data_IF_797226470552
#
_entry.id   IF_797226470552
#
_cell.length_a   1.000
_cell.length_b   1.000
_cell.length_c   1.000
_cell.angle_alpha   90.00
_cell.angle_beta   90.00
_cell.angle_gamma   90.00
#
_symmetry.space_group_name_H-M   'P 1'
#
loop_
_entity.id
_entity.type
_entity.pdbx_description
1 polymer ?
#
# COMPACT_ATOMS: atom_id res chain seq x y z
N UNK A 1 -7.39 -18.06 2.74
CA UNK A 1 -8.21 -17.70 4.31
C UNK A 1 -9.28 -16.54 3.55
N UNK A 2 -10.27 -16.77 3.60
CA UNK A 2 -11.50 -15.82 3.27
C UNK A 2 -10.93 -14.50 4.11
N UNK A 3 -11.77 -13.36 3.30
CA UNK A 3 -11.64 -12.07 3.88
C UNK A 3 -12.54 -11.63 4.93
N UNK A 4 -12.90 -12.83 5.20
CA UNK A 4 -14.20 -12.48 6.88
C UNK A 4 -13.17 -13.06 7.85
N UNK A 5 -12.59 -14.08 7.70
CA UNK A 5 -11.59 -14.67 8.57
C UNK A 5 -10.67 -13.58 8.96
N UNK A 6 -9.90 -13.23 8.09
CA UNK A 6 -9.11 -11.82 8.24
C UNK A 6 -9.81 -11.03 9.29
N UNK A 7 -10.84 -10.48 9.22
CA UNK A 7 -11.39 -9.29 9.55
C UNK A 7 -11.16 -9.67 11.41
N UNK A 8 -11.87 -10.95 11.57
CA UNK A 8 -12.26 -11.79 12.83
C UNK A 8 -10.91 -11.87 13.63
N UNK A 9 -9.92 -12.50 13.18
CA UNK A 9 -8.35 -12.11 13.39
C UNK A 9 -8.16 -10.90 13.88
N UNK A 10 -7.99 -9.63 13.43
CA UNK A 10 -7.85 -8.46 13.55
C UNK A 10 -8.29 -8.11 14.82
N UNK A 11 -9.62 -8.28 14.66
CA UNK A 11 -11.03 -7.74 15.99
C UNK A 11 -10.02 -8.13 16.71
N UNK A 12 -9.91 -9.47 17.09
CA UNK A 12 -9.60 -10.45 18.38
C UNK A 12 -8.18 -9.95 18.73
N UNK A 13 -7.03 -10.08 18.11
CA UNK A 13 -5.94 -9.64 18.06
C UNK A 13 -5.64 -8.13 18.22
N UNK A 14 -6.01 -6.92 18.59
CA UNK A 14 -6.30 -5.83 18.42
C UNK A 14 -6.52 -5.46 19.85
N UNK A 15 -8.05 -6.18 20.13
CA UNK A 15 -8.91 -5.85 21.53
C UNK A 15 -7.98 -6.99 22.27
N UNK A 16 -7.08 -8.06 21.96
CA UNK A 16 -6.17 -9.12 23.03
C UNK A 16 -5.32 -8.30 23.17
N UNK A 17 -4.22 -7.63 22.03
CA UNK A 17 -3.04 -6.44 22.57
C UNK A 17 -3.48 -4.83 22.94
N UNK A 18 -4.88 -4.29 23.58
CA UNK A 18 -5.31 -3.45 23.97
C UNK A 18 -5.13 -3.89 25.26
N UNK A 19 -6.17 -5.37 25.76
CA UNK A 19 -6.17 -5.45 27.32
C UNK A 19 -4.88 -5.90 27.66
N UNK A 20 -4.04 -6.52 26.39
CA UNK A 20 -2.46 -7.02 27.55
C UNK A 20 -1.97 -5.82 27.72
N UNK A 21 -2.09 -4.49 27.16
CA UNK A 21 -1.44 -3.31 27.72
C UNK A 21 -2.17 -2.60 29.35
N UNK A 22 -3.56 -2.59 28.95
CA UNK A 22 -4.28 -2.31 30.48
C UNK A 22 -3.79 -2.61 31.86
N UNK A 23 -3.75 -4.12 31.46
CA UNK A 23 -2.90 -5.46 32.33
C UNK A 23 -1.79 -4.61 32.98
N UNK A 24 -0.82 -4.31 31.79
CA UNK A 24 0.83 -3.74 31.88
C UNK A 24 0.58 -2.67 33.10
N UNK A 25 -0.21 -1.71 32.43
CA UNK A 25 -0.72 -0.79 33.15
C UNK A 25 -0.60 -0.80 34.40
N UNK A 26 -1.94 -1.74 34.84
CA UNK A 26 -2.32 -1.65 35.62
C UNK A 26 -1.40 -2.47 36.88
N UNK A 27 -0.75 -3.05 36.58
CA UNK A 27 0.26 -4.34 37.09
C UNK A 27 1.65 -3.20 37.24
N UNK A 28 1.66 -2.21 36.75
CA UNK A 28 3.03 -1.64 37.00
C UNK A 28 2.69 -0.21 38.33
N UNK A 29 1.61 -0.46 38.70
CA UNK A 29 0.87 0.60 39.41
C UNK A 29 1.59 0.38 41.18
N UNK A 30 1.92 -1.12 41.31
CA UNK A 30 3.07 -1.09 42.96
C UNK A 30 4.32 -1.63 42.74
N UNK A 31 4.81 -1.22 41.13
CA UNK A 31 6.24 -0.97 41.24
C UNK A 31 6.26 0.18 41.57
N UNK A 32 7.06 0.48 42.35
CA UNK A 32 7.80 1.90 41.91
C UNK A 32 8.73 2.12 40.94
N UNK A 33 8.14 2.05 39.49
CA UNK A 33 8.64 2.43 38.21
C UNK A 33 8.89 3.66 38.19
N UNK A 34 10.55 3.99 38.14
CA UNK A 34 10.95 5.08 37.99
C UNK A 34 10.95 5.11 36.53
N UNK A 35 9.95 5.99 35.84
CA UNK A 35 9.82 6.31 34.48
C UNK A 35 10.98 6.77 33.88
N UNK A 36 11.95 7.51 33.25
CA UNK A 36 12.45 8.75 32.68
C UNK A 36 11.32 9.97 33.39
N UNK A 37 10.50 10.01 33.04
CA UNK A 37 9.42 11.00 33.27
C UNK A 37 9.56 11.13 34.90
N UNK A 38 9.44 10.48 35.86
CA UNK A 38 10.17 10.63 37.26
C UNK A 38 10.99 11.35 37.65
N UNK A 39 12.19 11.21 37.02
CA UNK A 39 13.61 12.05 37.14
C UNK A 39 13.18 13.38 36.46
N UNK A 40 12.55 13.77 35.57
CA UNK A 40 12.21 15.27 34.92
C UNK A 40 11.28 15.89 35.88
N UNK A 41 10.40 15.01 36.34
CA UNK A 41 9.27 15.91 37.74
C UNK A 41 10.39 15.95 38.84
N UNK A 42 11.44 15.28 38.99
CA UNK A 42 12.16 15.59 40.53
C UNK A 42 13.09 16.70 39.98
N UNK A 43 13.45 16.45 39.04
CA UNK A 43 14.81 17.94 38.49
C UNK A 43 13.94 19.48 38.29
N UNK A 44 12.79 19.31 38.43
CA UNK A 44 12.10 20.49 38.26
C UNK A 44 11.24 20.93 39.68
N UNK A 45 11.68 19.85 40.62
CA UNK A 45 11.05 19.51 42.20
C UNK A 45 9.32 19.63 41.80
N UNK A 46 8.85 19.29 41.01
CA UNK A 46 7.64 18.36 41.09
C UNK A 46 7.38 17.13 41.65
N UNK A 47 6.27 17.30 42.24
CA UNK A 47 5.75 15.86 42.95
C UNK A 47 4.73 15.39 41.72
N UNK A 48 5.49 14.04 41.40
CA UNK A 48 5.08 13.12 40.92
C UNK A 48 4.07 11.93 41.11
N UNK A 49 3.15 11.66 40.87
CA UNK A 49 2.05 10.99 41.35
C UNK A 49 2.26 9.42 39.65
N UNK A 50 2.12 8.70 40.38
CA UNK A 50 2.01 7.36 39.11
C UNK A 50 0.78 7.77 38.86
N UNK A 51 -0.25 7.23 39.52
CA UNK A 51 -1.86 7.75 38.90
C UNK A 51 -2.36 8.55 37.94
N UNK A 52 -1.66 10.23 38.33
CA UNK A 52 -2.06 10.89 37.38
C UNK A 52 -1.14 11.77 36.32
N UNK A 53 0.20 11.27 36.44
CA UNK A 53 1.36 11.69 35.64
C UNK A 53 1.64 10.43 34.49
N UNK A 54 1.03 9.14 34.56
CA UNK A 54 1.78 7.96 34.05
C UNK A 54 0.38 7.00 33.44
N UNK A 55 -0.29 6.61 34.41
CA UNK A 55 -1.66 5.13 34.72
C UNK A 55 -2.65 5.95 33.39
N UNK A 56 -3.40 6.99 34.11
CA UNK A 56 -4.34 7.40 33.63
C UNK A 56 -4.38 8.41 32.08
N UNK A 57 -3.10 9.02 32.11
CA UNK A 57 -2.71 9.39 30.33
C UNK A 57 -2.78 8.70 29.57
N UNK A 58 -1.97 7.52 29.78
CA UNK A 58 -1.61 6.27 29.27
C UNK A 58 -2.83 5.43 28.87
N UNK A 59 -3.31 5.37 30.15
CA UNK A 59 -4.73 4.30 29.87
C UNK A 59 -5.78 4.96 28.35
N UNK A 60 -5.69 6.84 28.97
CA UNK A 60 -6.85 7.19 28.09
C UNK A 60 -5.92 7.13 26.55
N UNK A 61 -4.56 7.26 26.59
CA UNK A 61 -3.89 7.32 25.17
C UNK A 61 -4.05 5.91 24.11
N UNK A 62 -4.04 5.11 25.21
CA UNK A 62 -3.76 3.36 24.48
C UNK A 62 -5.42 3.53 24.02
N UNK A 63 -6.34 3.79 24.96
CA UNK A 63 -7.92 3.46 24.32
C UNK A 63 -8.30 4.37 23.22
N UNK A 64 -7.67 5.55 23.01
CA UNK A 64 -7.82 6.60 22.26
C UNK A 64 -7.56 5.30 20.59
N UNK A 65 -6.05 5.45 20.70
CA UNK A 65 -5.58 4.65 19.58
C UNK A 65 -6.12 3.32 19.34
N UNK A 66 -6.85 2.28 20.17
CA UNK A 66 -7.62 1.15 20.19
C UNK A 66 -8.67 1.49 19.17
N UNK A 67 -9.61 2.61 19.77
CA UNK A 67 -10.94 2.87 19.53
C UNK A 67 -10.98 3.50 17.76
N UNK A 68 -9.66 4.37 17.58
CA UNK A 68 -9.45 4.82 16.45
C UNK A 68 -9.37 4.09 15.51
N UNK A 69 -8.48 2.70 16.29
CA UNK A 69 -7.95 1.74 15.00
C UNK A 69 -9.66 0.89 14.96
N UNK A 70 -10.32 0.57 15.81
CA UNK A 70 -11.70 0.11 15.33
C UNK A 70 -12.46 0.35 14.29
N UNK A 71 -12.88 1.94 14.63
CA UNK A 71 -13.19 2.88 13.71
C UNK A 71 -13.10 2.99 12.72
N UNK A 72 -11.86 3.35 12.68
CA UNK A 72 -11.40 3.18 10.74
C UNK A 72 -11.11 2.18 10.42
N UNK A 73 -10.99 1.04 10.76
CA UNK A 73 -10.35 -0.70 9.97
C UNK A 73 -12.08 -1.01 10.16
N UNK A 74 -12.75 -0.75 10.72
CA UNK A 74 -13.75 -1.75 10.60
C UNK A 74 -15.48 -0.78 10.20
N UNK A 75 -15.59 0.29 9.92
CA UNK A 75 -16.61 1.11 9.86
C UNK A 75 -16.23 2.11 8.67
N UNK A 76 -15.19 3.40 9.23
CA UNK A 76 -15.09 4.35 7.97
C UNK A 76 -14.22 4.09 6.72
N UNK A 77 -13.40 3.23 6.84
CA UNK A 77 -12.89 2.65 5.60
C UNK A 77 -13.38 1.86 4.95
N UNK A 78 -13.88 0.71 5.14
CA UNK A 78 -14.84 0.14 4.65
C UNK A 78 -16.05 0.86 3.91
N UNK A 79 -16.61 1.57 4.16
CA UNK A 79 -17.64 2.36 4.11
C UNK A 79 -16.42 3.48 2.83
N UNK A 80 -15.84 4.03 3.11
CA UNK A 80 -15.25 5.12 2.16
C UNK A 80 -14.78 4.36 0.70
N UNK A 81 -13.95 3.35 1.18
CA UNK A 81 -13.61 2.55 -0.23
C UNK A 81 -15.12 2.18 -1.23
N UNK A 82 -16.24 1.56 -0.39
CA UNK A 82 -17.45 0.93 -1.38
C UNK A 82 -18.16 2.47 -1.73
N UNK A 83 -17.48 3.82 -1.40
CA UNK A 83 -18.13 5.16 -1.75
C UNK A 83 -19.66 4.96 -0.92
N UNK A 84 -19.57 4.80 0.15
CA UNK A 84 -20.78 4.78 0.83
C UNK A 84 -20.71 5.79 2.02
N UNK A 85 -21.56 6.33 2.01
CA UNK A 85 -21.72 8.04 2.95
C UNK A 85 -20.27 8.46 2.86
N UNK A 86 -20.33 8.89 2.12
CA UNK A 86 -18.47 9.50 1.92
C UNK A 86 -18.79 10.55 2.94
N UNK A 87 -19.24 11.71 3.00
CA UNK A 87 -19.43 13.05 3.56
C UNK A 87 -19.73 12.36 4.84
N UNK A 88 -20.70 11.96 5.77
CA UNK A 88 -20.33 11.43 6.69
C UNK A 88 -19.32 10.78 7.55
N UNK A 89 -18.48 9.94 6.42
CA UNK A 89 -17.50 9.55 7.14
C UNK A 89 -16.38 10.14 7.06
N UNK A 90 -16.33 11.26 6.09
CA UNK A 90 -15.18 12.16 5.92
C UNK A 90 -15.01 13.42 7.42
N UNK A 91 -16.42 13.44 7.86
CA UNK A 91 -16.93 14.27 9.37
C UNK A 91 -16.18 13.21 10.24
N UNK A 92 -16.49 11.31 10.36
CA UNK A 92 -15.84 11.50 10.91
C UNK A 92 -14.69 10.59 11.38
N UNK A 93 -13.94 11.00 10.23
CA UNK A 93 -12.29 10.78 10.48
C UNK A 93 -12.14 12.10 10.71
N UNK A 94 -12.61 13.43 10.70
CA UNK A 94 -12.32 14.62 11.04
C UNK A 94 -12.63 15.25 12.60
N UNK A 95 -13.69 14.36 13.39
CA UNK A 95 -14.08 13.91 14.25
C UNK A 95 -13.26 12.97 15.15
N UNK A 96 -12.47 12.58 14.42
CA UNK A 96 -11.37 10.96 15.26
C UNK A 96 -10.40 11.85 15.38
N UNK A 97 -10.16 13.21 14.38
CA UNK A 97 -8.55 13.54 14.74
C UNK A 97 -8.84 14.88 15.49
N UNK A 98 -10.00 15.77 15.61
CA UNK A 98 -9.95 17.03 16.60
C UNK A 98 -10.18 16.19 17.98
N UNK A 99 -11.04 14.98 18.04
CA UNK A 99 -10.83 14.26 19.73
C UNK A 99 -9.47 13.62 19.98
N UNK A 100 -9.02 12.96 18.93
CA UNK A 100 -7.94 11.96 19.78
C UNK A 100 -6.97 13.71 19.36
N UNK A 101 -6.78 14.49 19.05
CA UNK A 101 -5.67 15.76 19.05
C UNK A 101 -5.95 16.10 19.95
N UNK A 102 -7.29 16.35 21.07
CA UNK A 102 -7.15 16.82 22.16
C UNK A 102 -7.20 16.02 23.42
N UNK A 103 -7.63 14.57 23.41
CA UNK A 103 -7.14 13.65 24.10
C UNK A 103 -5.36 13.84 24.72
N UNK A 104 -4.77 13.56 23.29
CA UNK A 104 -3.17 13.29 23.18
C UNK A 104 -2.87 14.44 24.12
N UNK A 105 -3.23 15.50 23.84
CA UNK A 105 -3.12 16.78 24.47
C UNK A 105 -2.95 17.18 25.56
N UNK A 106 -4.58 15.87 26.31
CA UNK A 106 -4.41 16.73 27.93
C UNK A 106 -3.65 15.79 28.41
N UNK A 107 -3.55 14.57 27.89
CA UNK A 107 -3.08 13.06 28.15
C UNK A 107 -1.37 13.97 28.48
N UNK A 108 -0.75 14.48 27.68
CA UNK A 108 0.78 15.00 27.20
C UNK A 108 1.04 16.37 28.37
N UNK A 109 -0.37 16.87 28.73
CA UNK A 109 0.27 18.10 29.61
C UNK A 109 0.15 17.14 31.37
N UNK A 110 -0.62 16.14 31.41
CA UNK A 110 0.13 15.41 32.38
C UNK A 110 0.90 14.69 32.65
N UNK A 111 1.37 13.80 31.86
CA UNK A 111 2.56 12.98 31.55
C UNK A 111 3.56 13.75 31.14
N UNK A 112 3.72 15.00 30.88
CA UNK A 112 5.03 15.96 30.07
C UNK A 112 4.64 17.28 31.39
N UNK A 113 4.10 17.20 32.41
CA UNK A 113 3.83 18.45 33.37
C UNK A 113 5.13 19.47 33.38
N UNK A 114 6.38 18.57 33.51
CA UNK A 114 7.43 19.19 33.88
C UNK A 114 7.86 19.85 32.66
N UNK A 115 7.32 19.52 31.25
CA UNK A 115 7.83 20.54 30.05
C UNK A 115 7.00 22.42 29.99
N UNK A 116 6.44 22.72 30.94
CA UNK A 116 5.55 23.41 31.19
C UNK A 116 6.74 24.26 31.92
N UNK A 117 7.62 24.32 32.59
CA UNK A 117 8.90 24.91 33.16
C UNK A 117 9.84 25.65 32.19
N UNK A 118 10.03 24.93 30.90
CA UNK A 118 10.99 24.59 30.33
C UNK A 118 10.63 26.27 28.78
N UNK A 119 9.44 26.95 29.35
CA UNK A 119 9.12 27.48 28.91
C UNK A 119 8.69 29.26 29.79
N UNK A 120 9.56 30.25 28.90
CA UNK A 120 9.03 31.60 29.56
C UNK A 120 7.60 31.71 29.63
N UNK A 121 7.23 31.37 28.91
CA UNK A 121 5.23 31.91 28.79
C UNK A 121 4.47 30.53 29.01
N UNK A 122 3.80 30.34 29.54
CA UNK A 122 2.98 29.25 29.62
C UNK A 122 1.83 28.75 28.72
N UNK A 123 1.20 30.20 28.04
CA UNK A 123 0.19 29.98 26.98
C UNK A 123 1.03 29.15 26.12
N UNK A 124 2.75 30.03 25.57
CA UNK A 124 3.57 29.59 24.60
C UNK A 124 3.47 27.72 25.20
N UNK A 125 3.92 27.06 26.48
CA UNK A 125 3.95 25.96 26.67
C UNK A 125 2.89 25.12 26.41
N UNK A 126 1.57 25.37 26.67
CA UNK A 126 0.53 25.05 26.30
C UNK A 126 0.16 24.71 24.59
N UNK A 127 0.75 25.57 23.88
CA UNK A 127 0.31 25.27 22.31
C UNK A 127 1.23 24.60 21.97
N UNK A 128 2.47 24.36 22.46
CA UNK A 128 3.56 23.42 22.42
C UNK A 128 3.20 21.92 22.50
N UNK A 129 2.58 21.64 23.49
CA UNK A 129 2.31 20.61 24.22
C UNK A 129 0.67 20.60 22.98
N UNK A 130 -0.08 21.10 22.66
CA UNK A 130 -1.38 20.98 22.13
C UNK A 130 -0.85 20.75 20.62
N UNK A 131 -0.01 21.45 20.11
CA UNK A 131 0.67 21.07 18.45
C UNK A 131 1.17 19.89 18.66
N UNK A 132 2.07 19.62 19.41
CA UNK A 132 2.35 18.18 19.41
C UNK A 132 1.70 16.59 19.80
N UNK A 133 0.40 17.18 20.88
CA UNK A 133 -0.85 15.83 20.36
C UNK A 133 -1.38 15.55 19.31
N UNK A 134 -2.15 16.77 18.92
CA UNK A 134 -2.40 16.69 17.49
C UNK A 134 -1.85 16.25 16.09
N UNK A 135 -0.45 16.84 16.20
CA UNK A 135 0.53 15.59 15.32
C UNK A 135 0.45 14.33 15.77
N UNK A 136 0.55 14.11 17.06
CA UNK A 136 0.42 12.34 17.05
C UNK A 136 -0.55 11.72 16.69
N UNK A 137 -2.22 12.53 16.87
CA UNK A 137 -3.41 12.04 16.50
C UNK A 137 -3.20 11.75 14.77
N UNK A 138 -2.88 12.93 13.86
CA UNK A 138 -2.94 13.06 12.82
C UNK A 138 -2.40 11.68 12.64
N UNK A 139 -0.78 11.32 12.88
CA UNK A 139 0.31 10.67 12.52
C UNK A 139 -0.59 8.84 13.05
N UNK A 140 -1.50 8.98 13.45
CA UNK A 140 -2.02 7.44 14.30
C UNK A 140 -3.14 7.55 12.97
N UNK A 141 -4.02 8.43 12.77
CA UNK A 141 -4.96 8.33 11.92
C UNK A 141 -4.18 8.18 10.52
N UNK A 142 -3.07 8.65 9.82
CA UNK A 142 -2.37 7.99 8.86
C UNK A 142 -1.92 6.91 8.59
N UNK A 143 -1.71 6.29 9.93
CA UNK A 143 -1.14 5.01 9.74
C UNK A 143 -2.19 4.12 9.70
N UNK A 144 -3.12 4.14 10.39
CA UNK A 144 -4.25 3.01 10.28
C UNK A 144 -5.18 3.08 9.33
N UNK A 145 -5.44 4.67 8.39
CA UNK A 145 -5.55 4.75 7.02
C UNK A 145 -4.64 3.74 6.03
N UNK A 146 -3.63 3.78 5.88
CA UNK A 146 -2.37 3.34 5.35
C UNK A 146 -2.35 1.81 5.03
N UNK A 147 -2.79 1.50 6.68
CA UNK A 147 -2.86 0.43 7.18
C UNK A 147 -3.68 -0.37 6.48
N UNK A 148 -5.29 0.01 6.57
CA UNK A 148 -6.66 -0.44 5.52
C UNK A 148 -6.39 0.08 4.06
N UNK A 149 -5.77 0.87 3.26
CA UNK A 149 -5.40 0.71 2.39
C UNK A 149 -4.62 -0.31 1.56
N UNK A 150 -3.51 -0.58 2.23
CA UNK A 150 -2.93 -1.81 1.81
C UNK A 150 -3.26 -3.32 2.01
N UNK A 151 -3.94 -3.20 3.01
CA UNK A 151 -5.13 -4.94 3.40
C UNK A 151 -6.20 -4.42 2.15
N UNK A 152 -6.91 -3.46 1.62
CA UNK A 152 -7.92 -3.16 0.90
C UNK A 152 -7.18 -3.80 -0.65
N UNK A 153 -5.80 -3.02 -0.76
CA UNK A 153 -4.97 -3.19 -2.21
C UNK A 153 -5.04 -4.89 -2.09
N UNK A 154 -4.13 -5.57 -1.23
CA UNK A 154 -4.05 -7.03 -1.18
C UNK A 154 -5.13 -8.16 -1.27
N UNK A 155 -6.20 -7.50 -0.83
CA UNK A 155 -7.76 -8.25 -1.00
C UNK A 155 -7.88 -7.81 -2.33
N UNK A 156 -7.77 -7.21 -3.03
CA UNK A 156 -8.40 -6.60 -4.69
C UNK A 156 -7.43 -7.89 -5.60
N UNK A 157 -6.40 -7.73 -4.92
CA UNK A 157 -5.03 -8.56 -5.63
C UNK A 157 -5.40 -9.92 -5.86
N UNK A 158 -5.63 -10.12 -4.51
CA UNK A 158 -5.91 -12.18 -4.15
C UNK A 158 -7.01 -12.14 -5.05
N UNK A 159 -8.04 -11.70 -5.15
CA UNK A 159 -9.62 -11.91 -6.04
C UNK A 159 -9.01 -11.99 -7.92
N UNK A 160 -8.22 -11.25 -7.99
CA UNK A 160 -7.37 -11.01 -9.26
C UNK A 160 -6.32 -12.16 -9.99
N UNK A 161 -5.74 -12.59 -9.05
CA UNK A 161 -4.93 -13.84 -9.08
C UNK A 161 -5.58 -15.04 -9.73
N UNK A 162 -5.01 -14.83 -11.08
CA UNK A 162 -5.61 -15.99 -12.12
C UNK A 162 -6.83 -16.39 -12.67
N UNK A 163 -7.28 -15.14 -13.19
CA UNK A 163 -8.10 -14.66 -14.33
C UNK A 163 -7.37 -14.40 -15.33
N UNK A 164 -7.56 -14.21 -16.30
CA UNK A 164 -6.86 -13.65 -17.86
C UNK A 164 -7.09 -12.13 -17.64
N UNK A 165 -6.63 -11.86 -16.77
CA UNK A 165 -6.69 -10.35 -16.54
C UNK A 165 -6.71 -9.55 -17.68
N UNK A 166 -8.01 -9.03 -18.34
CA UNK A 166 -8.14 -8.02 -18.84
C UNK A 166 -7.03 -6.65 -19.29
N UNK A 167 -6.24 -6.14 -19.83
CA UNK A 167 -5.16 -5.15 -20.36
C UNK A 167 -5.10 -4.27 -19.11
N UNK A 168 -6.43 -3.60 -19.09
CA UNK A 168 -6.60 -2.59 -18.11
C UNK A 168 -6.78 -2.93 -16.14
N UNK A 169 -7.29 -4.45 -16.03
CA UNK A 169 -6.97 -4.81 -14.97
C UNK A 169 -5.69 -4.53 -14.57
N UNK A 170 -4.49 -5.57 -15.35
CA UNK A 170 -3.37 -5.24 -15.20
C UNK A 170 -2.41 -4.14 -14.67
N UNK A 171 -2.91 -3.23 -16.01
CA UNK A 171 -2.36 -1.46 -15.22
C UNK A 171 -2.76 -1.44 -14.17
N UNK A 172 -4.39 -1.31 -13.63
CA UNK A 172 -4.71 -0.88 -12.44
C UNK A 172 -4.03 -1.52 -11.03
N UNK A 173 -3.09 -2.92 -11.54
CA UNK A 173 -3.04 -3.64 -10.49
C UNK A 173 -1.27 -2.97 -10.11
N UNK A 174 -0.67 -2.83 -11.25
CA UNK A 174 0.70 -2.34 -11.80
C UNK A 174 0.62 -0.99 -11.21
N UNK A 175 -0.50 0.14 -11.17
CA UNK A 175 -0.25 1.19 -11.15
C UNK A 175 -0.38 1.30 -9.01
N UNK A 176 -1.03 0.22 -8.73
CA UNK A 176 -1.78 0.32 -7.68
C UNK A 176 -0.15 -0.69 -6.77
N UNK A 177 0.53 -1.15 -7.43
CA UNK A 177 1.89 -1.40 -6.55
C UNK A 177 2.68 -0.42 -6.67
N UNK A 178 3.02 0.52 -8.03
CA UNK A 178 3.62 1.57 -7.38
C UNK A 178 3.15 2.69 -6.50
N UNK A 179 1.82 2.71 -6.60
CA UNK A 179 1.48 3.81 -5.15
C UNK A 179 1.54 3.42 -3.70
N UNK A 180 1.74 2.24 -3.75
CA UNK A 180 2.18 1.82 -2.61
C UNK A 180 3.35 1.65 -2.10
N UNK A 181 4.22 0.97 -3.08
CA UNK A 181 5.84 1.18 -2.77
C UNK A 181 6.17 2.78 -2.54
N UNK A 182 5.97 3.89 -3.32
CA UNK A 182 5.87 4.98 -3.00
C UNK A 182 5.47 5.58 -1.45
N UNK A 183 3.99 5.03 -1.59
CA UNK A 183 4.02 5.53 0.15
C UNK A 183 4.23 4.86 1.06
N UNK A 184 4.54 3.80 1.15
CA UNK A 184 5.35 2.63 2.56
C UNK A 184 6.73 3.77 2.24
N UNK A 185 7.31 3.81 1.00
CA UNK A 185 8.67 4.66 1.23
C UNK A 185 8.75 5.96 2.16
N UNK A 186 7.20 7.14 1.87
CA UNK A 186 7.26 8.28 1.84
C UNK A 186 6.57 8.21 3.37
N UNK A 187 6.16 6.96 4.11
CA UNK A 187 6.21 6.68 5.27
C UNK A 187 7.02 6.56 6.43
N UNK A 188 8.51 5.46 5.56
CA UNK A 188 9.71 5.55 6.19
C UNK A 188 10.27 7.10 6.58
N UNK A 189 10.34 7.54 5.39
CA UNK A 189 11.10 9.06 5.31
C UNK A 189 10.77 9.66 6.50
N UNK A 190 9.54 9.75 6.71
CA UNK A 190 8.50 10.75 7.81
C UNK A 190 9.22 10.28 8.94
N UNK A 191 8.27 8.92 9.13
CA UNK A 191 8.62 8.54 10.60
C UNK A 191 10.53 8.49 10.97
N UNK A 192 11.35 8.40 9.78
CA UNK A 192 12.57 8.74 10.36
C UNK A 192 13.35 9.98 10.67
N UNK A 193 12.22 11.32 10.77
CA UNK A 193 12.30 12.19 10.78
C UNK A 193 13.29 13.16 10.12
N UNK A 194 13.38 12.53 8.46
CA UNK A 194 14.14 12.64 7.57
C UNK A 194 14.14 14.05 7.14
N UNK A 195 15.26 14.70 6.27
CA UNK A 195 14.67 15.95 5.80
C UNK A 195 13.84 15.82 4.60
N UNK A 196 13.21 17.03 4.94
CA UNK A 196 11.99 17.50 3.87
C UNK A 196 12.08 17.35 2.39
N UNK A 197 13.53 17.33 1.99
CA UNK A 197 13.64 17.59 0.99
C UNK A 197 14.28 16.17 0.31
N UNK A 198 14.72 15.19 1.00
CA UNK A 198 14.74 13.65 0.90
C UNK A 198 12.75 12.92 0.25
N UNK A 199 11.67 13.99 1.56
CA UNK A 199 10.19 13.37 1.14
C UNK A 199 9.95 13.73 -0.25
N UNK A 200 10.25 15.35 -0.32
CA UNK A 200 9.90 15.89 -1.96
C UNK A 200 10.75 14.98 -3.07
N UNK A 201 12.59 14.75 -3.17
CA UNK A 201 12.98 14.03 -4.39
C UNK A 201 11.94 12.95 -4.20
N UNK A 202 12.07 11.70 -3.44
CA UNK A 202 10.97 10.60 -3.60
C UNK A 202 9.76 10.51 -3.94
N UNK A 203 9.09 11.84 -3.59
CA UNK A 203 7.83 11.48 -4.03
C UNK A 203 7.96 11.57 -5.64
N UNK A 204 8.73 12.62 -6.17
CA UNK A 204 9.04 13.32 -7.42
C UNK A 204 9.41 12.23 -8.15
N UNK A 205 10.37 11.21 -8.00
CA UNK A 205 11.12 10.32 -8.87
C UNK A 205 10.67 9.32 -8.16
N UNK A 206 9.91 9.01 -7.59
CA UNK A 206 9.07 7.90 -7.55
C UNK A 206 7.75 8.00 -8.68
N UNK A 207 7.34 8.73 -8.73
CA UNK A 207 5.61 9.01 -9.03
C UNK A 207 5.81 9.05 -10.84
N UNK A 208 7.31 10.03 -11.02
CA UNK A 208 7.81 9.28 -12.71
C UNK A 208 8.27 8.36 -13.13
N UNK A 209 8.56 7.54 -11.96
CA UNK A 209 9.17 6.23 -12.36
C UNK A 209 7.81 5.61 -12.32
N UNK A 210 7.17 5.77 -11.75
CA UNK A 210 5.91 4.31 -12.07
C UNK A 210 4.91 5.03 -13.16
N UNK A 211 5.26 6.69 -13.53
CA UNK A 211 4.50 7.01 -15.00
C UNK A 211 5.03 5.76 -15.90
N UNK A 212 6.29 6.43 -16.29
CA UNK A 212 7.61 5.65 -16.97
C UNK A 212 7.18 4.16 -17.30
N UNK A 213 7.47 3.28 -16.07
CA UNK A 213 7.37 2.15 -16.59
C UNK A 213 6.06 1.43 -16.60
N UNK A 214 4.69 2.48 -16.24
CA UNK A 214 3.55 1.82 -16.93
C UNK A 214 3.60 2.33 -18.34
N UNK A 215 4.00 3.37 -18.51
CA UNK A 215 4.28 3.63 -19.84
C UNK A 215 4.53 2.77 -21.13
N UNK A 216 5.67 2.73 -20.19
CA UNK A 216 6.58 1.79 -21.19
C UNK A 216 6.00 0.28 -21.41
N UNK A 217 5.44 -0.29 -20.60
CA UNK A 217 5.02 -1.50 -20.42
C UNK A 217 3.84 -1.84 -20.96
N UNK A 218 2.77 -0.21 -21.28
CA UNK A 218 1.05 -0.72 -21.98
C UNK A 218 1.57 0.18 -23.61
N UNK A 219 2.58 0.80 -23.69
CA UNK A 219 2.33 1.75 -25.09
C UNK A 219 4.06 1.35 -25.71
N UNK A 220 4.68 1.49 -25.10
CA UNK A 220 6.17 1.83 -25.62
C UNK A 220 6.71 0.34 -26.37
N UNK A 221 6.73 -0.69 -25.20
CA UNK A 221 7.34 -2.34 -25.77
C UNK A 221 6.10 -2.81 -26.16
N UNK A 222 4.82 -2.93 -26.66
CA UNK A 222 4.48 -3.09 -27.41
C UNK A 222 4.28 -3.14 -28.52
N UNK A 223 4.28 -1.42 -29.35
CA UNK A 223 4.83 -0.94 -30.20
C UNK A 223 6.36 -1.13 -31.24
N UNK A 224 7.38 -1.55 -29.93
CA UNK A 224 8.64 -1.56 -30.26
C UNK A 224 8.71 -3.39 -30.73
N UNK A 225 8.21 -4.11 -29.97
CA UNK A 225 7.94 -5.37 -30.20
C UNK A 225 7.18 -6.04 -31.74
N UNK A 226 6.19 -4.99 -31.82
CA UNK A 226 5.43 -5.30 -32.73
C UNK A 226 6.20 -4.70 -34.21
N UNK A 227 7.01 -3.97 -33.98
CA UNK A 227 8.35 -3.62 -35.25
C UNK A 227 9.55 -4.34 -35.09
N UNK A 228 9.67 -5.12 -34.30
CA UNK A 228 10.79 -6.14 -34.05
C UNK A 228 12.25 -5.31 -33.31
N UNK A 229 11.78 -3.70 -32.59
CA UNK A 229 12.77 -3.21 -32.00
C UNK A 229 13.56 -3.33 -30.92
N UNK A 230 15.00 -3.88 -31.43
CA UNK A 230 15.75 -4.27 -29.93
C UNK A 230 15.31 -3.28 -28.61
N UNK A 231 16.24 -3.64 -27.75
CA UNK A 231 16.42 -3.02 -26.42
C UNK A 231 16.78 -1.56 -26.49
N UNK A 232 17.80 -1.59 -27.44
CA UNK A 232 18.40 -0.26 -27.60
C UNK A 232 17.63 1.11 -27.97
N UNK A 233 16.84 0.76 -28.74
CA UNK A 233 15.64 1.58 -29.04
C UNK A 233 14.46 2.48 -28.05
N UNK A 234 14.28 1.15 -27.08
CA UNK A 234 13.25 1.68 -26.16
C UNK A 234 14.26 2.12 -25.22
N UNK A 235 15.66 1.85 -24.92
CA UNK A 235 16.63 2.81 -23.80
C UNK A 235 16.79 4.05 -24.08
N UNK A 236 16.81 4.35 -25.29
CA UNK A 236 16.84 5.40 -25.62
C UNK A 236 15.29 6.74 -25.73
N UNK A 237 14.72 5.34 -25.99
CA UNK A 237 13.13 6.52 -25.77
C UNK A 237 12.68 6.80 -24.57
N UNK A 238 13.15 5.59 -23.69
CA UNK A 238 13.05 6.15 -21.93
C UNK A 238 14.30 7.53 -21.77
N UNK A 239 15.40 7.07 -22.09
CA UNK A 239 16.21 8.33 -22.26
C UNK A 239 15.70 9.94 -22.22
N UNK A 240 15.36 9.80 -23.15
CA UNK A 240 15.08 11.26 -24.01
C UNK A 240 13.19 11.72 -23.30
N UNK A 241 12.43 10.70 -22.89
CA UNK A 241 11.51 10.76 -22.01
C UNK A 241 11.41 11.51 -20.57
N UNK A 242 12.78 10.67 -20.41
CA UNK A 242 13.51 10.90 -18.93
C UNK A 242 14.33 12.30 -18.65
N UNK A 243 14.95 13.04 -19.65
CA UNK A 243 15.62 14.35 -19.43
C UNK A 243 14.15 15.26 -19.63
N UNK A 244 12.94 14.82 -20.45
CA UNK A 244 12.17 15.94 -21.16
C UNK A 244 11.22 16.02 -19.41
N UNK A 245 11.23 14.68 -18.90
CA UNK A 245 10.69 15.15 -17.38
C UNK A 245 11.66 15.86 -16.36
N UNK A 246 12.84 15.18 -16.42
CA UNK A 246 13.64 16.24 -15.84
C UNK A 246 13.84 17.62 -14.94
N UNK A 247 13.51 18.48 -16.33
CA UNK A 247 13.18 19.61 -16.16
C UNK A 247 12.02 20.06 -15.44
N UNK A 248 10.71 19.59 -15.63
CA UNK A 248 9.65 20.26 -14.93
C UNK A 248 9.41 19.17 -13.10
N UNK A 249 9.95 18.21 -13.41
CA UNK A 249 10.61 17.86 -11.64
C UNK A 249 11.35 18.57 -11.14
N UNK A 250 12.31 19.07 -11.35
CA UNK A 250 13.70 19.73 -11.14
C UNK A 250 12.77 21.34 -10.66
N UNK A 251 11.93 21.83 -11.55
CA UNK A 251 11.19 23.06 -11.07
C UNK A 251 10.25 23.18 -10.24
N UNK A 252 9.43 21.87 -9.81
CA UNK A 252 8.41 21.69 -9.34
C UNK A 252 9.39 21.49 -7.85
N UNK A 253 10.61 20.67 -7.58
CA UNK A 253 11.14 20.59 -6.72
C UNK A 253 11.99 22.23 -5.85
N UNK A 254 12.21 22.64 -6.94
CA UNK A 254 12.78 23.96 -6.52
C UNK A 254 11.38 24.90 -6.11
N UNK A 255 10.50 25.04 -6.41
CA UNK A 255 9.26 25.56 -6.09
C UNK A 255 8.98 24.93 -4.55
N UNK A 256 9.14 24.03 -4.26
CA UNK A 256 8.53 23.67 -3.09
C UNK A 256 9.44 23.87 -2.25
N UNK A 257 10.66 23.75 -2.25
CA UNK A 257 11.96 23.99 -0.98
C UNK A 257 12.12 24.95 -1.36
N UNK A 258 12.07 25.90 -2.10
CA UNK A 258 12.79 27.57 -2.35
C UNK A 258 14.42 27.34 -2.32
N UNK A 259 14.80 26.52 -3.34
CA UNK A 259 16.52 25.98 -2.99
C UNK A 259 16.68 25.51 -4.32
N UNK A 260 17.35 26.69 -5.37
CA UNK A 260 18.14 25.68 -6.34
C UNK A 260 18.78 24.58 -6.57
N UNK A 261 19.53 24.29 -5.84
CA UNK A 261 20.21 22.33 -5.49
C UNK A 261 19.57 22.04 -5.54
N UNK A 262 17.79 21.93 -5.22
CA UNK A 262 17.14 20.80 -5.39
C UNK A 262 16.61 20.27 -6.88
N UNK A 263 16.71 21.20 -7.68
CA UNK A 263 16.46 21.14 -9.03
C UNK A 263 17.76 19.67 -9.45
N UNK A 264 18.88 20.16 -9.30
CA UNK A 264 20.29 18.91 -9.35
C UNK A 264 20.17 17.96 -8.81
N UNK A 265 19.33 17.94 -7.48
CA UNK A 265 19.42 16.87 -6.35
C UNK A 265 18.57 15.53 -7.60
N UNK A 266 16.98 16.47 -7.69
CA UNK A 266 16.10 15.74 -8.50
C UNK A 266 16.74 15.05 -9.66
N UNK A 267 17.38 16.03 -10.71
CA UNK A 267 17.91 15.64 -11.91
C UNK A 267 19.02 14.55 -11.52
N UNK A 268 19.82 14.54 -10.50
CA UNK A 268 20.68 13.60 -9.99
C UNK A 268 20.28 12.34 -9.65
N UNK A 269 19.38 11.97 -9.23
CA UNK A 269 18.42 10.98 -8.69
C UNK A 269 17.43 10.23 -9.66
N UNK A 270 16.70 10.81 -10.54
CA UNK A 270 16.04 11.02 -11.41
C UNK A 270 16.41 9.99 -12.69
N UNK A 271 17.96 10.84 -13.18
CA UNK A 271 18.11 10.22 -14.62
C UNK A 271 18.92 8.62 -13.95
N UNK A 272 19.53 8.79 -12.95
CA UNK A 272 19.54 7.20 -12.65
C UNK A 272 18.32 6.07 -12.67
N UNK A 273 17.85 6.59 -11.48
CA UNK A 273 16.68 5.67 -11.73
C UNK A 273 15.55 5.31 -12.15
N UNK A 274 15.51 6.29 -13.33
CA UNK A 274 14.89 5.72 -14.78
C UNK A 274 15.76 4.82 -15.81
N UNK A 275 17.17 4.93 -15.60
CA UNK A 275 17.97 4.70 -16.99
C UNK A 275 18.26 2.75 -16.17
N UNK A 276 18.89 2.79 -14.99
CA UNK A 276 18.98 1.80 -14.18
C UNK A 276 18.05 0.56 -13.99
N UNK A 277 16.58 1.25 -13.37
CA UNK A 277 16.01 1.10 -12.69
C UNK A 277 14.55 0.55 -13.67
N UNK A 278 13.80 1.62 -13.40
CA UNK A 278 12.94 1.88 -14.74
C UNK A 278 12.58 1.20 -16.03
N UNK A 279 13.49 1.45 -16.99
CA UNK A 279 14.31 0.97 -18.35
C UNK A 279 14.23 -0.67 -18.41
N UNK A 280 15.40 -1.04 -17.70
CA UNK A 280 15.31 -2.52 -17.22
C UNK A 280 13.88 -3.41 -16.64
N UNK A 281 13.56 -3.05 -15.32
CA UNK A 281 12.44 -3.41 -14.89
C UNK A 281 11.34 -3.41 -16.12
N UNK A 282 10.85 -2.40 -16.53
CA UNK A 282 9.59 -2.30 -17.64
C UNK A 282 9.91 -3.45 -18.54
N UNK A 283 11.13 -3.42 -19.07
CA UNK A 283 11.43 -4.52 -19.82
C UNK A 283 11.65 -5.91 -20.02
N UNK A 284 12.27 -6.53 -18.76
CA UNK A 284 11.95 -7.71 -17.83
C UNK A 284 10.58 -8.14 -17.51
N UNK A 285 10.03 -6.76 -16.74
CA UNK A 285 8.31 -7.54 -17.06
C UNK A 285 7.15 -8.01 -18.04
N UNK A 286 7.94 -7.27 -18.89
CA UNK A 286 7.00 -7.05 -20.53
C UNK A 286 7.67 -8.37 -21.02
N UNK A 287 8.69 -8.64 -21.42
CA UNK A 287 9.26 -9.83 -21.88
C UNK A 287 8.75 -10.87 -21.04
N UNK A 288 8.77 -11.14 -19.52
CA UNK A 288 7.93 -12.31 -19.21
C UNK A 288 6.45 -12.41 -19.29
N UNK A 289 6.05 -11.24 -19.57
CA UNK A 289 4.24 -11.10 -19.54
C UNK A 289 4.14 -11.93 -20.99
N UNK A 290 4.83 -11.29 -21.80
CA UNK A 290 4.69 -12.38 -23.59
C UNK A 290 5.17 -13.16 -23.42
N UNK A 291 6.32 -13.92 -22.79
CA UNK A 291 6.29 -15.61 -22.62
C UNK A 291 5.14 -16.27 -22.04
N UNK A 292 4.85 -16.02 -21.22
CA UNK A 292 3.98 -16.37 -20.18
C UNK A 292 2.45 -16.54 -21.24
N UNK A 293 2.15 -15.46 -22.10
CA UNK A 293 1.39 -15.32 -22.65
C UNK A 293 0.76 -16.26 -24.06
N UNK A 294 2.44 -16.41 -24.59
CA UNK A 294 2.41 -17.50 -25.86
C UNK A 294 2.14 -18.75 -25.26
N UNK A 295 2.78 -19.03 -24.12
CA UNK A 295 3.01 -20.31 -23.73
C UNK A 295 1.43 -20.71 -23.23
N UNK A 296 0.76 -20.15 -22.67
CA UNK A 296 -0.70 -19.95 -22.21
C UNK A 296 -1.47 -20.46 -23.51
N UNK A 297 -1.04 -19.63 -24.77
CA UNK A 297 -1.97 -20.05 -25.96
C UNK A 297 -1.74 -20.96 -26.87
N UNK A 298 0.06 -21.47 -26.58
CA UNK A 298 0.41 -22.83 -27.36
C UNK A 298 -0.76 -23.79 -26.59
N UNK A 299 -0.58 -23.52 -24.98
CA UNK A 299 -1.36 -24.64 -24.28
C UNK A 299 -2.59 -25.39 -24.43
N UNK A 300 -3.67 -23.75 -24.89
CA UNK A 300 -4.77 -23.78 -25.02
C UNK A 300 -5.01 -24.09 -26.61
N UNK A 301 -4.42 -24.29 -27.63
CA UNK A 301 -4.21 -24.48 -29.08
C UNK A 301 -4.08 -26.35 -28.66
N UNK A 302 -3.21 -26.24 -28.20
CA UNK A 302 -2.30 -28.06 -28.09
C UNK A 302 -3.73 -29.09 -27.50
N UNK A 303 -4.23 -28.59 -26.22
CA UNK A 303 -5.34 -28.96 -25.62
C UNK A 303 -6.41 -28.57 -26.50
N UNK A 304 -6.93 -27.69 -27.51
CA UNK A 304 -8.32 -28.10 -28.16
C UNK A 304 -7.87 -28.51 -29.31
N UNK A 305 -6.72 -29.17 -29.57
CA UNK A 305 -6.62 -30.10 -31.07
C UNK A 305 -6.61 -31.42 -30.37
N UNK A 306 -6.02 -31.60 -28.85
CA UNK A 306 -6.30 -33.39 -28.21
C UNK A 306 -7.76 -33.49 -28.01
N UNK A 307 -8.79 -32.70 -27.79
CA UNK A 307 -10.08 -32.53 -27.70
C UNK A 307 -10.60 -33.13 -28.76
N UNK A 308 -10.37 -32.12 -29.94
CA UNK A 308 -11.03 -32.54 -31.64
C UNK A 308 -11.00 -33.89 -32.11
N UNK A 309 -9.08 -34.53 -31.46
CA UNK A 309 -8.65 -35.33 -31.58
C UNK A 309 -9.46 -36.67 -31.16
N UNK A 310 -9.71 -36.37 -29.72
CA UNK A 310 -10.52 -37.29 -29.10
C UNK A 310 -12.11 -37.75 -29.33
N UNK A 311 -12.90 -36.33 -29.60
CA UNK A 311 -13.94 -36.26 -30.33
C UNK A 311 -13.82 -37.46 -31.95
N UNK A 312 -13.19 -36.62 -32.30
CA UNK A 312 -12.81 -37.78 -33.73
C UNK A 312 -12.45 -39.32 -33.18
N UNK A 313 -11.84 -40.02 -32.93
CA UNK A 313 -11.78 -40.97 -32.13
C UNK A 313 -13.38 -41.58 -31.66
N UNK A 314 -13.49 -40.72 -30.64
CA UNK A 314 -15.00 -41.53 -30.58
C UNK A 314 -16.05 -41.65 -31.14
N UNK A 315 -15.94 -40.87 -32.73
CA UNK A 315 -16.91 -40.74 -33.48
C UNK A 315 -16.46 -41.96 -35.22
N UNK A 316 -15.47 -42.40 -34.85
CA UNK A 316 -14.79 -43.71 -35.33
C UNK A 316 -15.57 -44.87 -34.59
N UNK A 317 -15.67 -45.16 -33.26
CA UNK A 317 -15.88 -45.70 -32.85
C UNK A 317 -17.25 -46.21 -32.46
N UNK A 318 -17.89 -44.89 -32.97
CA UNK A 318 -19.77 -45.08 -32.87
C UNK A 318 -19.85 -46.16 -33.38
N UNK A 319 -21.00 -46.70 -32.58
CA UNK A 319 -21.62 -48.48 -32.86
C UNK A 319 -22.65 -48.11 -34.08
N UNK A 320 -23.10 -46.96 -34.23
CA UNK A 320 -24.33 -46.75 -35.78
C UNK A 320 -23.41 -47.16 -36.74
N UNK A 321 -21.76 -46.63 -36.89
CA UNK A 321 -20.78 -46.69 -38.02
C UNK A 321 -20.33 -48.18 -37.71
N UNK A 322 -19.81 -48.79 -37.04
CA UNK A 322 -19.73 -50.01 -36.71
C UNK A 322 -21.16 -51.14 -36.90
N UNK A 323 -22.39 -50.82 -36.53
CA UNK A 323 -23.20 -51.42 -36.84
C UNK A 323 -23.46 -51.41 -38.22
N UNK A 324 -23.50 -50.10 -39.23
CA UNK A 324 -23.95 -50.03 -40.67
C UNK A 324 -22.44 -50.72 -41.28
N UNK A 325 -21.62 -50.91 -40.80
CA UNK A 325 -20.63 -51.35 -41.24
C UNK A 325 -20.53 -53.52 -42.09
N UNK A 326 -21.30 -53.68 -40.38
CA UNK A 326 -21.25 -55.10 -40.33
C UNK A 326 -22.53 -55.87 -40.26
N UNK A 327 -23.50 -54.58 -40.96
CA UNK A 327 -24.87 -55.34 -41.46
C UNK A 327 -24.82 -54.70 -43.51
N UNK A 328 -23.47 -54.24 -43.56
CA UNK A 328 -23.16 -53.87 -44.78
C UNK A 328 -22.45 -55.41 -45.40
N UNK A 329 -21.33 -55.72 -44.58
CA UNK A 329 -20.94 -57.00 -44.60
C UNK A 329 -21.94 -58.16 -44.60
N UNK A 330 -22.73 -58.36 -43.77
CA UNK A 330 -23.69 -58.99 -43.14
C UNK A 330 -24.51 -59.10 -44.48
N UNK A 331 -24.90 -58.37 -45.65
CA UNK A 331 -25.79 -58.24 -46.66
C UNK A 331 -24.98 -58.63 -48.04
N UNK A 332 -23.91 -58.59 -48.07
CA UNK A 332 -22.77 -58.71 -48.66
C UNK A 332 -22.77 -60.28 -48.68
N UNK A 333 -22.22 -60.75 -47.52
CA UNK A 333 -22.33 -62.35 -47.20
C UNK A 333 -23.47 -63.08 -47.30
N UNK A 334 -24.33 -62.69 -47.21
CA UNK A 334 -26.04 -63.02 -48.19
C UNK A 334 -25.89 -63.24 -49.59
N UNK A 335 -25.15 -62.40 -49.92
CA UNK A 335 -25.94 -62.21 -51.63
C UNK A 335 -24.14 -62.74 -51.96
N UNK A 336 -23.64 -63.01 -51.79
CA UNK A 336 -22.71 -64.48 -52.18
C UNK A 336 -23.39 -65.87 -51.28
#
# INVERSE_FOLDING_TARGET
MDFKDLRKIEFWVSTALYILVVILLISGADARIRNENYYYFLNEKLEYSYFSNYLVPELFRFSILYLSFLAINFCIMPALLKKQNVIANSFLLGGLFLIGGLIFSVCKTYSEAYTLFDYSDLQHAYNRVFFKGYVYSMWSIVIMCAYSLVKAFLGYLSEHKGKNADETVQMKVDIGFGLAFWFVGLLLWISSSSAIELSVCWTLVIFSAIGIVIYSIYTLLPQNSAKEKPFKVYFWQVFFISILLAVPLGLISTLFIWRLEMFFIVFAFHMPTQLIISAPLSWFIYKKRLANRTEIRTLKTELGKSDANLSFLQSQINPHFLFNALNTLFGTALQE
#
